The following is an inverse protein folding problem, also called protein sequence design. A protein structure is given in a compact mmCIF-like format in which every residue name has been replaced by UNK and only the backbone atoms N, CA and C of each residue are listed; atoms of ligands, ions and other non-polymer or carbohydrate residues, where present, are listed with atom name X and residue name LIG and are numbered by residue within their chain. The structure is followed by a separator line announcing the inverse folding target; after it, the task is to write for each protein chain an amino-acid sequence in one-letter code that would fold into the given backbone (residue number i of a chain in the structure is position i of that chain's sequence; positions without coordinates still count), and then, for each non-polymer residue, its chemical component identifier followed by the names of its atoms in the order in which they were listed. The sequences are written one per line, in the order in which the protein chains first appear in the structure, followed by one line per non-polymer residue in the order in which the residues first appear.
data_IF_976114348815
#
_entry.id   IF_976114348815
#
_cell.length_a   1.000
_cell.length_b   1.000
_cell.length_c   1.000
_cell.angle_alpha   90.00
_cell.angle_beta   90.00
_cell.angle_gamma   90.00
#
_symmetry.space_group_name_H-M   'P 1'
#
loop_
_entity.id
_entity.type
_entity.pdbx_description
1 polymer ?
#
# COMPACT_ATOMS: atom_id res chain seq x y z
N UNK A 1 -18.87 21.06 1.98
CA UNK A 1 -17.75 21.78 3.10
C UNK A 1 -16.88 21.03 3.77
N UNK A 2 -17.54 20.34 4.26
CA UNK A 2 -16.40 19.31 5.42
C UNK A 2 -15.40 18.62 4.89
N UNK A 3 -15.95 17.22 3.43
CA UNK A 3 -14.99 16.89 2.71
C UNK A 3 -13.91 17.51 2.24
N UNK A 4 -14.22 18.78 1.53
CA UNK A 4 -13.45 19.79 0.87
C UNK A 4 -12.20 20.36 2.23
N UNK A 5 -12.73 20.23 3.60
CA UNK A 5 -11.80 20.63 4.35
C UNK A 5 -11.05 19.88 5.01
N UNK A 6 -11.64 18.31 5.08
CA UNK A 6 -10.42 17.44 5.26
C UNK A 6 -9.31 17.07 3.58
N UNK A 7 -9.77 17.57 2.19
CA UNK A 7 -9.21 17.24 1.39
C UNK A 7 -8.18 18.24 1.17
N UNK A 8 -8.38 19.47 1.67
CA UNK A 8 -7.24 20.24 1.56
C UNK A 8 -6.13 20.20 2.75
N UNK A 9 -6.71 19.88 4.21
CA UNK A 9 -5.92 19.42 5.12
C UNK A 9 -4.97 18.13 4.41
N UNK A 10 -5.21 17.22 3.84
CA UNK A 10 -4.70 16.33 3.41
C UNK A 10 -3.62 17.19 2.18
N UNK A 11 -3.96 17.96 1.28
CA UNK A 11 -3.44 18.98 0.53
C UNK A 11 -2.14 19.52 1.26
N UNK A 12 -2.15 20.49 2.06
CA UNK A 12 -1.38 21.20 3.00
C UNK A 12 -0.45 20.28 4.10
N UNK A 13 -0.04 18.60 3.69
CA UNK A 13 0.73 17.77 4.36
C UNK A 13 2.32 17.76 3.38
N UNK A 14 2.33 18.63 2.74
CA UNK A 14 3.48 18.65 1.37
C UNK A 14 4.71 19.32 2.52
N UNK A 15 4.72 20.14 3.63
CA UNK A 15 5.32 21.09 3.43
C UNK A 15 5.62 20.12 5.11
N UNK A 16 7.00 20.20 5.04
CA UNK A 16 7.70 19.50 6.17
C UNK A 16 7.09 19.96 7.74
N UNK A 17 6.91 21.20 7.92
CA UNK A 17 6.36 21.95 9.25
C UNK A 17 5.12 21.57 9.16
N UNK A 18 4.02 21.84 8.35
CA UNK A 18 2.77 21.26 7.99
C UNK A 18 2.39 19.85 8.33
N UNK A 19 3.27 19.02 7.57
CA UNK A 19 3.39 17.71 7.89
C UNK A 19 3.38 16.83 9.42
N UNK A 20 5.02 18.06 10.12
CA UNK A 20 4.96 17.23 11.49
C UNK A 20 3.23 18.10 12.65
N UNK A 21 3.12 19.42 12.35
CA UNK A 21 1.98 20.02 12.95
C UNK A 21 1.03 18.68 13.17
N UNK A 22 0.69 18.30 12.04
CA UNK A 22 -0.49 17.28 11.23
C UNK A 22 -0.43 16.01 12.15
N UNK A 23 0.68 15.61 12.21
CA UNK A 23 1.24 13.94 13.14
C UNK A 23 0.92 14.50 13.96
N UNK A 24 1.82 15.74 14.83
CA UNK A 24 0.99 15.93 16.34
C UNK A 24 -0.36 15.75 16.77
N UNK A 25 -0.82 16.46 15.79
CA UNK A 25 -2.28 16.62 16.41
C UNK A 25 -2.85 15.20 16.33
N UNK A 26 -2.49 14.69 15.36
CA UNK A 26 -3.16 12.94 15.15
C UNK A 26 -2.58 12.01 15.62
N UNK A 27 -1.58 12.27 16.27
CA UNK A 27 -1.20 11.14 17.57
C UNK A 27 -1.91 11.94 18.93
N UNK A 28 -2.30 13.01 19.18
CA UNK A 28 -2.52 13.46 20.24
C UNK A 28 -3.96 12.96 20.75
N UNK A 29 -4.15 13.44 21.86
CA UNK A 29 -5.32 12.48 22.26
C UNK A 29 -6.90 13.53 22.60
N UNK A 30 -6.49 14.37 21.71
CA UNK A 30 -7.38 15.96 21.48
C UNK A 30 -7.92 15.06 20.14
N UNK A 31 -7.79 14.45 19.13
CA UNK A 31 -7.61 14.02 17.44
C UNK A 31 -8.72 12.85 18.24
N UNK A 32 -9.07 12.65 19.03
CA UNK A 32 -10.48 11.40 19.48
C UNK A 32 -11.38 12.14 19.08
N UNK A 33 -11.66 13.46 19.56
CA UNK A 33 -12.78 13.66 19.41
C UNK A 33 -13.13 14.36 17.65
N UNK A 34 -12.52 14.07 16.83
CA UNK A 34 -12.39 14.00 15.08
C UNK A 34 -13.33 12.68 14.53
N UNK A 35 -12.78 11.44 15.28
CA UNK A 35 -12.81 10.31 14.82
C UNK A 35 -14.35 10.17 14.29
N UNK A 36 -15.41 10.64 15.14
CA UNK A 36 -16.84 10.39 14.35
C UNK A 36 -17.23 11.30 13.23
N UNK A 37 -16.26 12.57 13.06
CA UNK A 37 -16.68 13.47 12.15
C UNK A 37 -15.76 12.61 10.53
N UNK A 38 -14.50 12.09 10.76
CA UNK A 38 -13.85 11.01 10.14
C UNK A 38 -14.49 10.45 9.50
N UNK A 39 -14.89 9.12 10.29
CA UNK A 39 -15.81 8.29 9.91
C UNK A 39 -17.05 8.57 8.99
N UNK A 40 -17.84 9.69 9.66
CA UNK A 40 -18.81 10.29 8.32
C UNK A 40 -18.41 10.93 7.57
N UNK A 41 -17.31 11.02 7.36
CA UNK A 41 -16.96 12.36 5.95
C UNK A 41 -16.27 10.99 4.66
N UNK A 42 -16.04 9.71 5.35
CA UNK A 42 -15.57 8.78 4.99
C UNK A 42 -16.26 7.74 4.60
N UNK A 43 -17.42 7.80 5.22
CA UNK A 43 -18.67 6.35 5.12
C UNK A 43 -17.91 5.04 5.67
N UNK A 44 -17.12 5.51 6.62
CA UNK A 44 -16.33 4.34 7.08
C UNK A 44 -17.91 3.79 8.29
N UNK A 45 -17.85 2.25 8.01
CA UNK A 45 -18.60 1.06 9.01
C UNK A 45 -18.08 1.28 10.13
N UNK A 46 -18.92 0.85 11.63
CA UNK A 46 -18.62 0.53 12.20
C UNK A 46 -18.23 -1.09 12.84
N UNK A 47 -18.94 -2.22 11.77
CA UNK A 47 -19.17 -3.46 11.75
C UNK A 47 -18.09 -4.22 11.32
N UNK A 48 -16.90 -3.75 10.67
CA UNK A 48 -15.63 -4.63 10.11
C UNK A 48 -14.47 -4.40 10.98
N UNK A 49 -14.46 -3.58 12.14
CA UNK A 49 -13.26 -3.40 13.21
C UNK A 49 -13.32 -3.62 14.66
N UNK A 50 -12.60 -4.19 15.35
CA UNK A 50 -11.83 -4.06 16.69
C UNK A 50 -11.95 -2.94 17.35
N UNK A 51 -13.13 -2.38 17.75
CA UNK A 51 -12.81 -1.66 18.70
C UNK A 51 -12.04 -2.19 19.68
N UNK A 52 -11.19 -1.27 20.81
CA UNK A 52 -10.55 -1.25 21.58
C UNK A 52 -11.44 -0.85 22.72
N UNK A 53 -11.01 -1.68 23.87
CA UNK A 53 -11.97 -1.72 25.64
C UNK A 53 -12.40 -0.23 25.54
N UNK A 54 -11.08 0.85 25.71
CA UNK A 54 -11.39 2.23 26.37
C UNK A 54 -11.82 3.52 24.74
N UNK A 55 -11.98 2.76 23.56
CA UNK A 55 -12.03 3.29 22.46
C UNK A 55 -10.56 3.45 21.90
N UNK A 56 -10.71 4.09 20.38
CA UNK A 56 -9.15 5.06 20.08
C UNK A 56 -9.48 5.94 20.84
N UNK A 57 -7.76 6.12 21.24
CA UNK A 57 -7.30 7.20 21.76
C UNK A 57 -6.74 8.14 21.06
N UNK A 58 -6.75 8.13 19.79
CA UNK A 58 -6.13 9.26 18.53
C UNK A 58 -6.94 8.35 17.30
N UNK A 59 -7.21 9.52 16.34
CA UNK A 59 -7.07 9.69 15.00
C UNK A 59 -5.94 8.45 14.46
N UNK A 60 -4.77 8.56 14.67
CA UNK A 60 -4.15 7.50 14.38
C UNK A 60 -4.10 6.24 14.43
N UNK A 61 -4.83 6.30 15.71
CA UNK A 61 -4.99 5.24 16.20
C UNK A 61 -6.24 4.21 15.58
N UNK A 62 -7.16 5.21 15.62
CA UNK A 62 -7.99 4.31 14.79
C UNK A 62 -7.56 4.27 12.96
N UNK A 63 -6.91 4.81 12.64
CA UNK A 63 -6.30 5.02 11.44
C UNK A 63 -5.37 3.36 11.25
N UNK A 64 -4.75 2.99 12.03
CA UNK A 64 -4.30 2.03 12.26
C UNK A 64 -5.03 0.80 12.56
N UNK A 65 -6.25 0.87 12.96
CA UNK A 65 -7.48 0.20 13.68
C UNK A 65 -7.00 -1.42 12.72
N UNK A 66 -7.63 -2.34 13.98
CA UNK A 66 -7.37 -3.60 13.08
C UNK A 66 -8.95 -4.13 12.91
N UNK A 67 -9.01 -5.15 11.38
CA UNK A 67 -10.34 -5.49 11.19
C UNK A 67 -10.73 -7.07 12.31
N UNK A 68 -12.26 -7.46 12.08
CA UNK A 68 -12.77 -8.45 12.67
C UNK A 68 -12.00 -9.44 11.85
N UNK A 69 -11.18 -10.40 11.93
CA UNK A 69 -11.16 -11.82 11.08
C UNK A 69 -11.56 -12.04 9.96
N UNK A 70 -13.17 -12.45 10.58
CA UNK A 70 -14.14 -12.68 9.41
C UNK A 70 -14.67 -11.53 8.52
N UNK A 71 -14.31 -10.14 8.36
CA UNK A 71 -14.27 -9.70 7.73
C UNK A 71 -13.25 -9.40 6.45
N UNK A 72 -12.08 -10.19 6.86
CA UNK A 72 -11.56 -10.08 5.24
C UNK A 72 -10.86 -11.62 5.54
N UNK A 73 -11.73 -12.40 4.92
CA UNK A 73 -11.35 -14.19 4.59
C UNK A 73 -10.17 -14.24 3.28
N UNK A 74 -9.05 -14.50 4.13
CA UNK A 74 -8.06 -14.90 3.36
C UNK A 74 -7.83 -16.24 2.52
N UNK A 75 -7.63 -15.97 1.09
CA UNK A 75 -7.55 -17.14 0.48
C UNK A 75 -6.42 -17.70 0.62
N UNK A 76 -6.69 -18.96 0.71
CA UNK A 76 -4.89 -19.73 1.36
C UNK A 76 -4.58 -21.01 0.34
N UNK A 77 -5.11 -20.45 -0.99
CA UNK A 77 -4.57 -21.59 -2.21
C UNK A 77 -3.63 -21.10 -2.61
N UNK A 78 -2.05 -21.43 -1.86
CA UNK A 78 -0.78 -21.42 -2.27
C UNK A 78 -0.56 -21.00 -3.73
N UNK A 79 -1.26 -21.51 -5.13
CA UNK A 79 -1.56 -20.83 -6.49
C UNK A 79 -2.25 -19.41 -6.41
N UNK A 80 -2.42 -18.98 -5.06
CA UNK A 80 -2.81 -17.12 -5.32
C UNK A 80 -2.43 -16.62 -4.69
N UNK A 81 -2.25 -15.48 -5.67
CA UNK A 81 -1.67 -14.11 -5.24
C UNK A 81 -2.62 -13.08 -4.95
N UNK A 82 -2.86 -13.36 -3.28
CA UNK A 82 -3.78 -12.34 -2.57
C UNK A 82 -3.49 -10.76 -2.71
N UNK A 83 -4.29 -10.05 -2.74
CA UNK A 83 -4.27 -8.37 -2.29
C UNK A 83 -3.84 -8.38 -0.97
N UNK A 84 -2.44 -8.02 -0.45
CA UNK A 84 -1.89 -7.61 0.62
C UNK A 84 -2.80 -6.26 1.52
N UNK A 85 -3.87 -5.49 0.68
CA UNK A 85 -4.25 -4.71 1.47
C UNK A 85 -5.64 -4.50 0.76
N UNK A 86 -6.46 -3.45 1.77
CA UNK A 86 -7.81 -2.62 1.09
C UNK A 86 -7.34 -1.54 0.41
N UNK A 87 -8.20 -1.36 -0.94
CA UNK A 87 -7.97 -0.63 -1.84
C UNK A 87 -8.35 -0.30 -2.88
N UNK A 88 -7.48 0.39 -4.03
CA UNK A 88 -8.64 0.20 -5.26
C UNK A 88 -7.20 0.33 -6.11
N UNK A 89 -7.15 -1.37 -6.73
CA UNK A 89 -6.24 -1.60 -8.37
C UNK A 89 -6.42 -0.57 -9.29
N UNK A 90 -5.51 0.22 -8.81
CA UNK A 90 -5.48 1.32 -9.67
C UNK A 90 -4.46 1.46 -10.73
N UNK A 91 -4.00 0.29 -10.82
CA UNK A 91 -2.82 -0.51 -12.48
C UNK A 91 -2.53 -1.69 -12.09
N UNK A 92 -2.83 -2.28 -13.08
CA UNK A 92 -2.38 -3.74 -12.93
C UNK A 92 -2.48 -4.58 -14.16
N UNK A 93 -1.20 -4.85 -15.12
CA UNK A 93 -0.59 -5.18 -16.34
C UNK A 93 0.71 -5.37 -16.43
N UNK A 94 1.28 -5.74 -17.58
CA UNK A 94 2.65 -6.07 -18.12
C UNK A 94 3.35 -4.69 -18.01
N UNK A 95 4.84 -5.01 -17.54
CA UNK A 95 6.10 -4.20 -17.79
C UNK A 95 6.42 -4.27 -19.01
N UNK A 96 6.73 -3.05 -19.76
CA UNK A 96 7.23 -3.15 -21.23
C UNK A 96 8.67 -4.12 -21.15
N UNK A 97 9.50 -4.19 -22.28
CA UNK A 97 10.44 -4.46 -22.56
C UNK A 97 11.57 -3.55 -21.65
N UNK A 98 11.03 -2.31 -22.18
CA UNK A 98 12.02 -1.02 -21.82
C UNK A 98 11.73 -0.59 -20.04
N UNK A 99 11.35 -1.62 -19.49
CA UNK A 99 11.16 -1.45 -18.04
C UNK A 99 10.45 -0.72 -17.29
N UNK A 100 9.30 -0.06 -18.79
CA UNK A 100 8.19 0.83 -18.35
C UNK A 100 6.77 0.42 -17.84
N UNK A 101 5.52 1.24 -17.18
CA UNK A 101 4.86 0.98 -16.94
C UNK A 101 4.40 2.34 -16.66
N UNK A 102 2.80 2.44 -17.51
CA UNK A 102 2.18 3.82 -17.26
C UNK A 102 0.56 3.74 -16.19
N UNK A 103 0.50 4.79 -15.29
CA UNK A 103 -0.31 5.15 -14.82
C UNK A 103 -0.89 6.59 -15.16
N UNK A 104 -2.12 6.42 -15.59
CA UNK A 104 -2.97 7.56 -15.38
C UNK A 104 -1.78 8.57 -16.25
N UNK A 105 -1.47 8.00 -17.43
CA UNK A 105 -1.05 8.63 -18.80
C UNK A 105 0.70 9.17 -18.11
N UNK A 106 1.37 9.01 -16.96
CA UNK A 106 2.29 8.95 -16.72
C UNK A 106 3.09 7.92 -16.47
N UNK A 107 4.34 8.22 -17.03
CA UNK A 107 5.29 6.63 -17.14
C UNK A 107 6.40 6.85 -16.36
N UNK A 108 6.53 6.04 -15.49
CA UNK A 108 7.21 4.91 -14.63
C UNK A 108 8.15 4.03 -15.22
N UNK A 109 9.73 4.51 -14.47
CA UNK A 109 10.23 3.39 -14.94
C UNK A 109 10.89 2.89 -13.76
N UNK A 110 10.73 1.51 -13.60
CA UNK A 110 10.92 0.43 -12.42
C UNK A 110 12.50 0.67 -12.11
N UNK A 111 13.43 1.06 -12.67
CA UNK A 111 14.63 1.22 -12.18
C UNK A 111 14.46 2.66 -11.24
N UNK A 112 13.83 3.17 -11.07
CA UNK A 112 13.40 4.88 -10.30
C UNK A 112 12.56 4.35 -9.39
N UNK A 113 11.36 2.93 -9.86
CA UNK A 113 10.86 2.85 -8.23
C UNK A 113 11.59 1.38 -7.47
N UNK A 114 12.47 1.20 -8.30
CA UNK A 114 13.12 -0.26 -7.26
C UNK A 114 14.51 0.30 -6.60
N UNK A 115 15.26 1.32 -6.92
CA UNK A 115 16.48 2.29 -6.91
C UNK A 115 17.63 1.49 -7.46
N UNK A 116 17.38 0.65 -8.18
CA UNK A 116 18.41 -0.25 -8.69
C UNK A 116 18.45 -0.55 -10.10
N UNK A 117 19.06 -0.58 -10.94
CA UNK A 117 18.42 -0.84 -12.23
C UNK A 117 18.95 -2.69 -12.56
N UNK A 118 20.18 -2.92 -11.98
CA UNK A 118 19.94 -4.29 -11.85
C UNK A 118 19.04 -5.47 -11.55
N UNK A 119 18.36 -4.96 -10.13
CA UNK A 119 17.32 -5.68 -9.67
C UNK A 119 16.00 -5.18 -10.42
N UNK A 120 16.01 -4.04 -11.51
CA UNK A 120 14.75 -3.88 -12.00
C UNK A 120 15.06 -4.73 -13.17
N UNK A 121 15.91 -5.21 -13.47
CA UNK A 121 15.74 -6.18 -15.22
C UNK A 121 15.62 -7.53 -15.02
N UNK A 122 15.39 -7.56 -13.49
CA UNK A 122 15.02 -9.14 -13.00
C UNK A 122 13.61 -9.06 -13.23
N UNK A 123 12.38 -8.18 -13.74
CA UNK A 123 10.81 -7.97 -13.57
C UNK A 123 10.67 -7.42 -14.81
N UNK A 124 11.99 -7.29 -15.72
CA UNK A 124 11.91 -7.18 -17.26
C UNK A 124 10.55 -8.00 -17.95
N UNK A 125 9.75 -7.45 -18.53
CA UNK A 125 8.47 -8.55 -19.24
C UNK A 125 7.05 -9.49 -17.82
N UNK A 126 7.58 -8.61 -17.03
CA UNK A 126 6.79 -9.33 -15.61
C UNK A 126 5.31 -8.41 -15.95
N UNK A 127 4.60 -8.54 -14.22
CA UNK A 127 3.74 -7.82 -14.24
C UNK A 127 3.88 -6.85 -12.83
N UNK A 128 2.88 -5.68 -12.65
CA UNK A 128 3.11 -4.96 -12.21
C UNK A 128 1.73 -4.37 -11.72
N UNK A 129 1.31 -4.72 -10.44
CA UNK A 129 -0.01 -4.04 -9.35
C UNK A 129 0.06 -2.96 -8.51
N UNK A 130 -0.47 -2.25 -8.78
CA UNK A 130 -1.01 -0.76 -8.20
C UNK A 130 -1.96 -0.40 -7.39
N UNK A 131 -2.13 -0.98 -6.01
CA UNK A 131 -3.13 -0.56 -5.52
C UNK A 131 -3.02 0.47 -3.72
N UNK A 132 -3.80 2.01 -4.38
CA UNK A 132 -4.28 2.47 -3.77
C UNK A 132 -5.26 2.34 -2.47
N UNK A 133 -4.44 2.85 -1.15
CA UNK A 133 -5.37 2.91 -0.02
C UNK A 133 -5.69 4.25 0.45
N UNK A 134 -7.33 4.80 0.43
CA UNK A 134 -7.80 5.84 0.64
C UNK A 134 -8.06 5.77 2.09
N UNK A 135 -8.58 7.07 2.21
CA UNK A 135 -8.59 7.20 4.21
C UNK A 135 -9.38 5.98 4.60
N UNK A 136 -10.45 6.02 3.94
CA UNK A 136 -11.51 4.90 4.69
C UNK A 136 -11.21 3.53 4.50
N UNK A 137 -10.16 3.24 3.85
CA UNK A 137 -9.52 2.04 4.10
C UNK A 137 -8.63 1.26 4.96
N UNK A 138 -8.59 -0.07 5.31
CA UNK A 138 -7.58 -0.33 6.10
C UNK A 138 -6.19 -0.11 6.13
N UNK A 139 -5.88 0.16 6.70
CA UNK A 139 -3.80 0.49 6.73
C UNK A 139 -3.01 -0.23 6.94
N UNK A 140 -3.54 -1.82 7.53
CA UNK A 140 -2.30 -2.84 7.61
C UNK A 140 -1.95 -3.26 6.32
N UNK A 141 -0.80 -3.90 6.57
CA UNK A 141 -0.27 -4.62 5.13
C UNK A 141 -0.48 -6.17 5.49
N UNK A 142 -0.31 -6.82 4.54
CA UNK A 142 -0.32 -8.63 5.02
C UNK A 142 0.38 -8.61 3.90
N UNK A 143 1.34 -9.94 3.84
CA UNK A 143 1.83 -11.13 2.98
C UNK A 143 0.88 -11.41 1.63
N UNK A 144 1.36 -10.82 0.50
CA UNK A 144 0.47 -11.43 -0.34
C UNK A 144 0.58 -12.90 -0.91
N UNK A 145 1.39 -13.59 -0.14
CA UNK A 145 2.16 -14.81 -0.55
C UNK A 145 3.18 -15.50 0.33
N UNK A 146 3.38 -16.77 0.25
CA UNK A 146 4.19 -17.60 1.09
C UNK A 146 5.73 -17.42 0.33
N UNK A 147 6.28 -16.39 1.39
CA UNK A 147 7.49 -16.08 0.98
C UNK A 147 8.91 -15.67 1.86
N UNK A 148 9.88 -16.22 1.39
CA UNK A 148 11.11 -15.77 1.87
C UNK A 148 11.46 -14.39 1.79
N UNK A 149 11.75 -13.84 2.94
CA UNK A 149 12.34 -12.34 2.89
C UNK A 149 13.66 -12.08 2.84
N UNK A 150 14.05 -11.72 1.66
CA UNK A 150 15.27 -11.05 1.28
C UNK A 150 15.33 -10.00 1.78
N UNK A 151 16.27 -8.85 1.08
CA UNK A 151 17.03 -7.95 1.06
C UNK A 151 15.44 -6.63 1.39
N UNK A 152 15.90 -6.06 2.31
CA UNK A 152 15.07 -4.80 2.74
C UNK A 152 15.81 -3.57 2.50
N UNK A 153 15.44 -2.13 1.84
CA UNK A 153 15.38 -0.84 1.73
C UNK A 153 14.61 0.04 1.28
N UNK A 154 15.23 1.43 2.39
CA UNK A 154 14.25 2.50 2.12
C UNK A 154 14.61 3.38 0.53
N UNK A 155 13.74 4.08 -0.45
CA UNK A 155 14.93 4.90 -1.14
C UNK A 155 13.15 6.11 -0.96
N UNK A 156 13.85 7.15 -1.43
CA UNK A 156 13.23 8.38 -1.93
C UNK A 156 13.04 9.22 -0.28
N UNK A 157 12.79 10.53 -0.86
CA UNK A 157 12.91 11.46 0.22
C UNK A 157 11.81 12.14 0.38
N UNK A 158 10.88 12.11 -0.77
CA UNK A 158 9.49 13.01 -0.71
C UNK A 158 8.29 12.54 -0.31
N UNK A 159 7.65 13.15 0.14
CA UNK A 159 5.98 12.40 0.63
C UNK A 159 4.95 13.10 -0.20
N UNK A 160 4.93 13.28 -1.56
CA UNK A 160 3.48 13.92 -2.40
C UNK A 160 2.06 13.01 -2.20
N UNK A 161 1.29 13.75 -2.18
CA UNK A 161 0.00 12.41 -2.05
C UNK A 161 -0.14 11.48 -3.58
N UNK A 162 -0.44 10.68 -2.65
CA UNK A 162 -0.35 9.62 -3.85
C UNK A 162 -1.84 9.22 -4.27
N UNK A 163 -3.12 10.02 -3.91
CA UNK A 163 -4.83 10.40 -5.09
C UNK A 163 -4.58 10.63 -6.10
N UNK A 164 -5.50 10.98 -6.57
CA UNK A 164 -5.68 11.05 -8.04
C UNK A 164 -5.51 12.43 -8.20
N UNK A 165 -5.23 13.37 -7.80
CA UNK A 165 -4.58 14.50 -7.64
C UNK A 165 -3.25 15.08 -7.71
N UNK A 166 -2.76 14.21 -6.44
CA UNK A 166 -1.19 14.14 -6.21
C UNK A 166 -0.30 13.09 -7.33
N UNK A 167 -1.31 12.10 -7.86
CA UNK A 167 -0.92 11.52 -8.63
C UNK A 167 -0.83 11.94 -10.24
N UNK A 168 -1.68 13.24 -10.49
CA UNK A 168 -1.83 13.96 -11.86
C UNK A 168 -1.21 15.02 -11.45
N UNK A 169 -0.75 15.56 -10.87
CA UNK A 169 0.06 16.72 -10.87
C UNK A 169 1.29 17.11 -10.30
N UNK A 170 1.77 16.04 -9.52
CA UNK A 170 3.09 15.49 -8.90
C UNK A 170 3.98 14.93 -9.74
N UNK A 171 5.22 15.20 -9.58
CA UNK A 171 6.45 14.62 -10.30
C UNK A 171 6.77 13.44 -9.76
N UNK A 172 5.90 12.39 -10.38
CA UNK A 172 5.97 11.14 -10.51
C UNK A 172 6.28 10.99 -8.95
N UNK A 173 5.12 11.00 -7.92
CA UNK A 173 5.40 10.43 -6.99
C UNK A 173 5.37 9.12 -6.19
N UNK A 174 4.99 7.91 -7.28
CA UNK A 174 5.34 6.59 -6.68
C UNK A 174 6.91 6.39 -6.86
N UNK A 175 7.83 6.91 -7.89
CA UNK A 175 9.31 7.08 -7.99
C UNK A 175 10.08 7.32 -6.59
N UNK A 176 9.15 8.60 -6.32
CA UNK A 176 9.73 10.00 -5.52
C UNK A 176 9.59 9.95 -3.87
N UNK A 177 8.46 9.46 -3.92
CA UNK A 177 8.20 9.38 -2.50
C UNK A 177 8.82 8.53 -1.54
N UNK A 178 8.99 8.31 -0.43
CA UNK A 178 9.81 7.50 0.88
C UNK A 178 8.99 6.22 0.57
N UNK A 179 9.69 5.04 0.29
CA UNK A 179 9.50 3.56 0.24
C UNK A 179 10.29 2.94 0.98
N UNK A 180 9.55 1.67 1.29
CA UNK A 180 10.14 0.62 1.57
C UNK A 180 10.04 -0.14 0.28
N UNK A 181 11.22 -0.96 0.26
CA UNK A 181 11.11 -2.25 -1.18
C UNK A 181 11.54 -3.49 0.11
N UNK A 182 10.91 -4.41 0.02
CA UNK A 182 11.31 -5.76 0.11
C UNK A 182 10.89 -6.77 -0.93
N UNK A 183 11.97 -7.37 -0.86
CA UNK A 183 12.55 -8.49 -1.82
C UNK A 183 12.03 -9.86 -1.07
N UNK A 184 10.85 -10.50 -2.04
CA UNK A 184 10.51 -11.76 -1.38
C UNK A 184 10.59 -12.80 -2.83
N UNK A 185 11.16 -14.07 -1.95
CA UNK A 185 11.60 -15.25 -3.09
C UNK A 185 10.34 -16.42 -2.53
N UNK A 186 9.66 -16.59 -3.35
CA UNK A 186 8.33 -17.18 -3.36
C UNK A 186 9.00 -18.69 -4.64
N UNK A 187 8.09 -19.80 -4.30
CA UNK A 187 8.19 -21.12 -4.89
C UNK A 187 8.42 -20.72 -6.31
N UNK A 188 7.54 -19.48 -6.86
CA UNK A 188 7.49 -19.41 -8.56
C UNK A 188 7.94 -18.50 -8.78
N UNK A 189 9.31 -17.80 -8.05
CA UNK A 189 10.31 -16.88 -8.66
C UNK A 189 10.29 -15.45 -7.79
N UNK A 190 10.49 -14.46 -7.61
CA UNK A 190 11.14 -12.94 -7.16
C UNK A 190 9.74 -12.36 -7.32
N UNK A 191 9.38 -11.19 -6.10
CA UNK A 191 8.89 -10.34 -5.92
C UNK A 191 9.19 -9.47 -5.58
N UNK A 192 9.23 -8.30 -6.05
CA UNK A 192 9.47 -6.84 -5.26
C UNK A 192 7.68 -6.24 -4.78
N UNK A 193 8.30 -6.24 -3.51
CA UNK A 193 7.20 -5.77 -2.39
C UNK A 193 7.51 -3.88 -1.78
N UNK A 194 6.64 -3.61 -2.77
CA UNK A 194 6.90 -1.77 -1.95
C UNK A 194 5.81 -1.41 -1.54
N UNK A 195 6.17 -0.68 -0.19
CA UNK A 195 5.68 0.26 0.17
C UNK A 195 5.50 1.85 0.28
N UNK A 196 5.03 2.58 -0.65
CA UNK A 196 5.15 3.87 -0.64
C UNK A 196 4.25 4.49 0.00
N UNK A 197 5.11 5.15 0.83
CA UNK A 197 4.31 6.27 1.98
C UNK A 197 4.18 7.57 0.91
N UNK A 198 2.82 8.22 1.50
CA UNK A 198 2.38 9.96 1.33
C UNK A 198 2.22 10.26 3.09
N UNK A 199 2.39 11.67 2.67
CA UNK A 199 1.79 12.65 3.44
C UNK A 199 3.07 12.84 4.69
N UNK A 200 3.63 11.82 5.00
CA UNK A 200 4.45 11.77 6.22
C UNK A 200 5.90 11.00 5.54
N UNK A 201 7.13 11.75 5.63
CA UNK A 201 7.87 10.89 6.13
C UNK A 201 8.30 9.93 7.66
N UNK A 202 8.65 8.78 7.04
CA UNK A 202 8.36 7.20 7.98
C UNK A 202 6.92 6.95 8.13
N UNK A 203 5.86 7.08 7.36
CA UNK A 203 4.71 6.20 7.66
C UNK A 203 4.54 4.83 7.48
N UNK A 204 5.49 4.47 6.70
CA UNK A 204 5.80 3.30 6.54
C UNK A 204 6.01 2.40 7.88
N UNK A 205 5.76 1.09 8.75
CA UNK A 205 6.10 0.54 10.21
C UNK A 205 6.03 -1.27 10.16
N UNK A 206 7.34 -1.40 9.97
CA UNK A 206 7.10 -3.06 10.00
C UNK A 206 6.30 -3.96 11.14
N UNK A 207 5.39 -4.59 11.23
CA UNK A 207 4.87 -5.54 12.66
C UNK A 207 5.75 -7.12 12.40
N UNK A 208 6.00 -7.44 11.07
CA UNK A 208 6.50 -8.93 11.17
C UNK A 208 8.32 -8.48 10.52
N UNK A 209 9.59 -8.50 11.32
CA UNK A 209 10.77 -8.52 10.93
C UNK A 209 11.79 -9.63 10.43
N UNK A 210 10.33 -10.96 10.49
CA UNK A 210 11.37 -12.45 10.21
C UNK A 210 11.71 -12.75 8.76
N UNK A 211 12.69 -13.59 8.87
CA UNK A 211 12.77 -14.22 7.68
C UNK A 211 11.68 -14.61 6.84
N UNK A 212 10.45 -15.20 7.34
CA UNK A 212 9.46 -15.71 6.57
C UNK A 212 8.34 -15.60 6.61
N UNK A 213 6.90 -15.11 5.60
CA UNK A 213 6.39 -14.44 5.63
C UNK A 213 5.57 -15.46 5.26
N UNK A 214 4.05 -15.62 5.92
CA UNK A 214 2.92 -16.17 4.94
C UNK A 214 1.34 -15.94 4.31
N UNK A 215 1.19 -16.23 3.61
CA UNK A 215 0.20 -15.25 3.14
C UNK A 215 -0.94 -15.43 3.72
N UNK A 216 -1.28 -13.90 3.75
CA UNK A 216 -2.18 -13.07 4.68
C UNK A 216 -1.66 -13.23 6.27
N UNK A 217 -0.52 -12.98 6.68
CA UNK A 217 0.29 -12.70 7.91
C UNK A 217 0.28 -11.27 7.83
N UNK A 218 0.10 -10.91 8.52
CA UNK A 218 0.74 -9.18 9.14
C UNK A 218 1.66 -8.54 9.06
N UNK A 219 2.37 -7.75 8.17
CA UNK A 219 3.63 -7.76 7.96
C UNK A 219 3.88 -6.00 8.42
N UNK A 220 3.26 -5.51 8.61
CA UNK A 220 3.48 -3.76 8.39
C UNK A 220 1.83 -3.19 8.43
N UNK A 221 1.96 -1.49 8.32
CA UNK A 221 1.18 -0.62 8.77
C UNK A 221 1.69 0.80 7.77
N UNK A 222 0.52 1.16 7.24
CA UNK A 222 0.28 2.76 7.25
C UNK A 222 0.09 3.90 7.94
N UNK A 223 0.44 4.29 8.75
CA UNK A 223 0.42 5.42 9.29
C UNK A 223 -0.38 6.62 9.17
N UNK A 224 -0.22 6.71 7.66
CA UNK A 224 -0.93 7.84 6.91
C UNK A 224 -1.46 6.90 5.50
N UNK A 225 -1.92 7.85 4.90
CA UNK A 225 -1.73 7.94 3.16
C UNK A 225 -0.77 7.00 2.42
N UNK A 226 -1.46 5.92 1.64
CA UNK A 226 -0.52 5.05 1.05
C UNK A 226 -0.76 4.05 -0.25
N UNK A 227 0.40 3.87 -0.38
CA UNK A 227 -0.25 2.59 -2.05
C UNK A 227 1.07 1.64 -1.75
N UNK A 228 0.75 0.84 -2.08
CA UNK A 228 1.44 -0.73 -2.66
C UNK A 228 1.33 -1.45 -3.65
N UNK A 229 3.17 -1.42 -3.99
CA UNK A 229 3.16 -1.86 -5.74
C UNK A 229 3.79 -3.00 -5.42
N UNK A 230 3.36 -4.32 -6.06
CA UNK A 230 3.65 -5.66 -6.27
C UNK A 230 3.99 -5.41 -7.84
N UNK A 231 5.48 -6.48 -7.84
CA UNK A 231 6.14 -6.16 -9.15
C UNK A 231 6.67 -7.37 -9.33
N UNK A 232 6.30 -8.53 -10.09
CA UNK A 232 6.29 -9.99 -10.10
C UNK A 232 6.85 -10.57 -11.49
N UNK A 233 7.99 -10.90 -11.54
CA UNK A 233 8.42 -12.12 -12.21
C UNK A 233 7.90 -12.05 -13.83
N UNK A 234 8.56 -12.73 -14.78
CA UNK A 234 7.99 -12.99 -16.03
C UNK A 234 7.44 -14.07 -16.41
N UNK A 235 6.22 -14.32 -16.87
CA UNK A 235 5.50 -15.04 -16.71
C UNK A 235 5.39 -16.14 -15.67
N UNK A 236 4.90 -15.67 -14.59
CA UNK A 236 4.96 -16.26 -13.18
C UNK A 236 3.67 -16.24 -12.93
N UNK A 237 2.25 -15.26 -13.60
CA UNK A 237 1.51 -15.32 -13.41
C UNK A 237 0.40 -15.32 -14.34
N UNK A 238 -0.93 -14.90 -14.10
CA UNK A 238 -1.72 -14.37 -14.54
C UNK A 238 -3.06 -13.97 -13.70
N UNK A 239 -3.17 -12.72 -14.92
CA UNK A 239 -4.33 -11.78 -13.83
C UNK A 239 -5.46 -12.00 -13.83
N UNK A 240 -5.72 -11.92 -12.69
CA UNK A 240 -7.64 -12.63 -12.56
C UNK A 240 -8.26 -11.34 -12.18
N UNK A 241 -7.85 -10.34 -11.75
CA UNK A 241 -8.07 -8.68 -11.37
C UNK A 241 -7.48 -7.58 -11.72
N UNK A 242 -7.96 -7.00 -12.58
CA UNK A 242 -7.44 -5.74 -13.56
C UNK A 242 -7.35 -4.11 -12.79
N UNK A 243 -9.08 -4.20 -12.08
CA UNK A 243 -9.05 -2.80 -11.47
C UNK A 243 -10.27 -3.06 -10.62
N UNK A 244 -10.39 -1.75 -10.04
CA UNK A 244 -11.75 -1.73 -8.77
C UNK A 244 -11.12 -2.11 -7.74
N UNK A 245 -12.27 -1.83 -6.83
CA UNK A 245 -12.02 -2.19 -5.24
C UNK A 245 -11.45 -3.69 -4.74
N UNK A 246 -10.78 -3.48 -4.13
CA UNK A 246 -10.18 -5.02 -3.63
C UNK A 246 -9.90 -4.92 -1.84
N UNK A 247 -10.35 -6.32 -1.49
CA UNK A 247 -10.17 -6.29 -0.01
C UNK A 247 -8.64 -7.26 0.17
N UNK A 248 -8.17 -7.16 1.03
CA UNK A 248 -7.23 -7.92 1.85
C UNK A 248 -7.67 -8.90 1.75
N UNK A 249 -6.83 -10.11 1.43
CA UNK A 249 -7.10 -11.31 1.05
C UNK A 249 -7.73 -11.73 0.04
N UNK A 250 -8.21 -11.13 -0.89
CA UNK A 250 -8.93 -11.43 -2.01
C UNK A 250 -7.71 -11.57 -3.01
N UNK A 251 -8.07 -12.66 -3.94
CA UNK A 251 -7.89 -13.10 -5.17
C UNK A 251 -7.11 -11.90 -5.90
N UNK A 252 -6.18 -11.91 -6.62
CA UNK A 252 -5.54 -10.50 -7.54
C UNK A 252 -4.99 -11.50 -9.19
N UNK A 253 -4.78 -12.53 -9.04
CA UNK A 253 -3.97 -13.14 -9.60
C UNK A 253 -3.42 -14.37 -9.25
N UNK A 254 -3.27 -15.29 -10.20
CA UNK A 254 -2.67 -16.66 -9.98
C UNK A 254 -1.60 -17.57 -10.56
N UNK A 255 -0.90 -17.95 -9.59
CA UNK A 255 0.79 -18.31 -10.54
C UNK A 255 0.23 -19.67 -11.29
N UNK A 256 0.77 -19.16 -12.84
CA UNK A 256 0.76 -20.33 -13.35
C UNK A 256 1.44 -21.76 -13.45
N UNK A 257 0.88 -22.48 -13.43
CA UNK A 257 1.47 -23.70 -13.31
C UNK A 257 3.08 -24.21 -13.82
N UNK A 258 3.89 -24.91 -13.69
CA UNK A 258 4.81 -25.47 -14.05
C UNK A 258 3.91 -26.39 -15.29
N UNK A 259 5.08 -26.34 -16.57
CA UNK A 259 4.64 -27.23 -17.30
C UNK A 259 5.55 -28.20 -17.77
#
# INVERSE_FOLDING_TARGET
MKRFVYQKLIELTNGKASSLLLKSFTTSSLSKHVIHSYKKVFSISDNEWITPQNGFQSLQDFFTRQVVKESRPINTDPNVLTSPVDGTIEYAGKISAEDEYIVKGLRYKLEELLGSKEYAEVFTGGAVFILYLSPANYHRIHSPVNAEVGRQWIFGRTSYPVNKFGLSLGDRPLSKNYRMITELFTKRGKMAFVKVGAMFVNSIHLTNTGDRWKQGEEVGLFRFGSTVIMVVEKDTIELTKKSGLIRMGEEIARFRNDE
#
